data_IF_162536229482
#
_entry.id   IF_162536229482
#
_cell.length_a   1.000
_cell.length_b   1.000
_cell.length_c   1.000
_cell.angle_alpha   90.00
_cell.angle_beta   90.00
_cell.angle_gamma   90.00
#
_symmetry.space_group_name_H-M   'P 1'
#
loop_
_entity.id
_entity.type
_entity.pdbx_description
1 polymer ?
#
# COMPACT_ATOMS: atom_id res chain seq x y z
N UNK A 1 3.22 -3.68 8.79
CA UNK A 1 3.12 -4.03 7.76
C UNK A 1 3.21 -2.95 6.09
N UNK A 2 3.87 -2.91 5.33
CA UNK A 2 4.15 -2.64 4.24
C UNK A 2 3.05 -1.45 3.32
N UNK A 3 3.14 -0.47 2.90
CA UNK A 3 2.24 -0.25 1.68
C UNK A 3 1.97 -1.21 0.16
N UNK A 4 3.08 -1.77 0.22
CA UNK A 4 3.44 -2.93 -0.76
C UNK A 4 2.35 -3.77 -0.43
N UNK A 5 1.67 -4.27 0.73
CA UNK A 5 1.50 -5.68 1.32
C UNK A 5 0.06 -5.12 1.27
N UNK A 6 -0.19 -3.95 1.22
CA UNK A 6 -1.68 -3.26 1.35
C UNK A 6 -2.47 -3.36 0.19
N UNK A 7 -1.36 -3.07 -1.10
CA UNK A 7 -1.94 -2.89 -2.15
C UNK A 7 -2.47 -4.52 -2.84
N UNK A 8 -1.85 -5.17 -2.09
CA UNK A 8 -2.76 -6.55 -3.03
C UNK A 8 -3.39 -7.55 -1.78
N UNK A 9 -3.88 -6.49 -0.77
CA UNK A 9 -4.56 -7.10 0.63
C UNK A 9 -6.13 -7.02 -0.55
N UNK A 10 -6.57 -8.17 -0.12
CA UNK A 10 -8.32 -8.18 -0.70
C UNK A 10 -9.51 -8.99 0.61
N UNK A 11 -9.98 -8.11 0.82
CA UNK A 11 -11.20 -8.84 1.57
C UNK A 11 -11.63 -10.01 1.35
N UNK A 12 -11.97 -11.39 1.66
CA UNK A 12 -12.85 -12.46 1.07
C UNK A 12 -14.39 -12.82 2.02
N UNK A 13 -14.58 -11.96 2.50
CA UNK A 13 -15.83 -11.86 3.46
C UNK A 13 -17.20 -11.94 2.47
N UNK A 14 -17.91 -13.41 2.55
CA UNK A 14 -19.11 -13.62 2.47
C UNK A 14 -19.96 -12.87 1.66
N UNK A 15 -20.41 -12.59 0.82
CA UNK A 15 -21.23 -11.53 -0.12
C UNK A 15 -20.48 -10.10 -0.59
N UNK A 16 -19.21 -10.22 -0.31
CA UNK A 16 -18.20 -9.38 -0.80
C UNK A 16 -18.27 -9.41 -2.27
N UNK A 17 -18.14 -8.01 -3.21
CA UNK A 17 -18.42 -8.18 -4.85
C UNK A 17 -16.94 -7.69 -5.02
N UNK A 18 -16.19 -6.56 -4.77
CA UNK A 18 -14.76 -6.10 -4.72
C UNK A 18 -13.86 -6.71 -4.24
N UNK A 19 -13.99 -6.23 -2.44
CA UNK A 19 -13.23 -6.20 -1.73
C UNK A 19 -11.98 -5.64 -1.29
N UNK A 20 -12.08 -4.85 -2.60
CA UNK A 20 -10.24 -4.39 -2.84
C UNK A 20 -10.68 -2.79 -3.79
N UNK A 21 -9.43 -1.58 -3.03
CA UNK A 21 -8.76 -1.66 -2.14
C UNK A 21 -9.49 -1.79 -0.53
N UNK A 22 -8.47 -2.29 0.30
CA UNK A 22 -9.21 -2.05 1.66
C UNK A 22 -8.65 -0.62 1.99
N UNK A 23 -10.09 0.07 2.75
CA UNK A 23 -9.44 1.33 3.66
C UNK A 23 -8.89 1.38 4.78
N UNK A 24 -7.52 2.24 4.60
CA UNK A 24 -6.55 1.81 5.53
C UNK A 24 -6.98 3.40 6.36
N UNK A 25 -7.29 3.10 8.00
CA UNK A 25 -6.90 3.87 8.85
C UNK A 25 -5.81 3.23 9.74
N UNK A 26 -4.86 4.62 9.98
CA UNK A 26 -3.83 4.07 11.06
C UNK A 26 -3.50 4.76 11.90
N UNK A 27 -2.80 4.20 12.90
CA UNK A 27 -2.82 4.33 14.00
C UNK A 27 -1.01 4.85 14.77
N UNK A 28 -0.25 3.82 14.01
CA UNK A 28 0.70 4.30 14.09
C UNK A 28 1.44 4.01 12.83
N UNK A 29 2.65 4.59 12.73
CA UNK A 29 3.55 4.52 11.66
C UNK A 29 4.67 4.31 11.89
N UNK A 30 5.65 3.72 10.74
CA UNK A 30 7.25 3.42 11.64
C UNK A 30 7.61 3.94 9.99
N UNK A 31 9.16 4.40 9.51
CA UNK A 31 9.84 4.27 8.63
C UNK A 31 10.88 3.57 9.22
N UNK A 32 11.11 2.17 7.94
CA UNK A 32 12.16 1.75 7.87
C UNK A 32 13.10 1.44 6.40
N UNK A 33 14.31 2.06 6.48
CA UNK A 33 15.18 2.04 5.29
C UNK A 33 15.37 0.82 5.03
N UNK A 34 15.19 1.23 3.19
CA UNK A 34 15.39 -0.36 2.56
C UNK A 34 15.89 0.51 1.25
N UNK A 35 17.28 -0.41 1.41
CA UNK A 35 18.07 -0.47 -0.23
C UNK A 35 17.07 -0.32 -1.69
N UNK A 36 17.19 0.89 -2.11
CA UNK A 36 16.49 1.36 -3.66
C UNK A 36 17.11 0.16 -4.48
N UNK A 37 16.16 -0.75 -4.53
CA UNK A 37 15.99 -1.96 -6.25
C UNK A 37 15.60 -1.01 -7.16
N UNK A 38 15.81 -0.35 -8.10
CA UNK A 38 14.94 -0.03 -9.47
C UNK A 38 14.28 -1.41 -10.14
N UNK A 39 15.21 -2.41 -10.53
CA UNK A 39 14.80 -3.29 -11.10
C UNK A 39 13.48 -4.03 -10.37
N UNK A 40 13.42 -3.88 -9.55
CA UNK A 40 12.64 -4.74 -8.36
C UNK A 40 10.99 -3.96 -8.83
N UNK A 41 11.29 -2.30 -8.71
CA UNK A 41 10.33 -1.42 -8.63
C UNK A 41 9.25 -1.04 -10.11
N UNK A 42 10.83 -1.32 -10.93
CA UNK A 42 10.08 -1.68 -12.50
C UNK A 42 9.46 -2.62 -13.05
N UNK A 43 9.72 -4.10 -12.35
CA UNK A 43 8.95 -5.34 -12.48
C UNK A 43 7.68 -5.10 -11.70
N UNK A 44 7.81 -4.61 -10.25
CA UNK A 44 5.72 -4.68 -9.92
C UNK A 44 5.17 -3.44 -10.39
N UNK A 45 5.89 -2.33 -10.82
CA UNK A 45 4.93 -1.48 -11.06
C UNK A 45 3.77 -1.89 -11.66
N UNK A 46 4.04 -2.63 -12.95
CA UNK A 46 2.34 -2.98 -13.93
C UNK A 46 1.19 -3.46 -12.84
N UNK A 47 1.79 -4.20 -11.95
CA UNK A 47 0.94 -4.98 -10.49
C UNK A 47 0.26 -3.67 -9.63
N UNK A 48 0.96 -2.83 -9.46
CA UNK A 48 0.42 -1.90 -8.18
C UNK A 48 -1.20 -0.91 -8.76
N UNK A 49 -1.79 -1.10 -8.13
CA UNK A 49 -2.90 -0.20 -8.08
C UNK A 49 -2.45 1.75 -7.59
N UNK A 50 -2.56 2.34 -8.36
CA UNK A 50 -1.75 3.40 -8.21
C UNK A 50 -2.63 4.09 -7.11
N UNK A 51 -3.93 4.30 -7.06
CA UNK A 51 -4.89 5.07 -6.56
C UNK A 51 -4.70 4.57 -5.46
N UNK A 52 -5.17 3.20 -4.98
CA UNK A 52 -4.83 2.30 -3.97
C UNK A 52 -3.72 3.04 -3.39
N UNK A 53 -2.72 2.76 -3.79
CA UNK A 53 -1.29 3.09 -3.05
C UNK A 53 -1.07 4.58 -2.47
N UNK A 54 -1.65 5.50 -3.54
CA UNK A 54 -1.72 7.12 -3.28
C UNK A 54 -2.76 7.43 -1.97
N UNK A 55 -4.01 6.69 -2.08
CA UNK A 55 -4.83 6.53 -0.77
C UNK A 55 -4.28 6.32 0.43
N UNK A 56 -4.07 4.99 0.62
CA UNK A 56 -2.66 4.50 1.60
C UNK A 56 -2.02 5.10 2.37
N UNK A 57 -1.27 6.04 1.44
CA UNK A 57 0.60 6.98 1.32
C UNK A 57 -0.43 8.14 2.14
N UNK A 58 -1.19 8.77 1.41
CA UNK A 58 -2.47 9.83 2.34
C UNK A 58 -2.53 9.36 3.84
N UNK A 59 -3.50 8.69 3.97
CA UNK A 59 -4.29 7.58 5.00
C UNK A 59 -2.74 7.13 6.20
N UNK A 60 -1.61 6.84 5.63
CA UNK A 60 -0.61 7.42 6.80
C UNK A 60 0.35 7.98 7.16
N UNK A 61 -0.40 9.09 6.28
CA UNK A 61 0.07 10.55 7.18
C UNK A 61 1.30 11.74 6.11
N UNK A 62 1.46 10.77 5.01
CA UNK A 62 2.58 11.22 3.82
C UNK A 62 1.37 11.72 2.54
N UNK A 63 0.71 12.54 2.38
CA UNK A 63 -0.43 13.36 1.57
C UNK A 63 0.12 13.87 0.35
N UNK A 64 1.37 14.46 0.74
CA UNK A 64 2.11 14.90 -0.75
C UNK A 64 3.53 14.21 -1.18
N UNK A 65 3.60 12.70 -0.83
CA UNK A 65 4.60 11.75 -1.18
C UNK A 65 4.12 11.25 -2.67
N UNK A 66 2.94 11.44 -2.79
CA UNK A 66 2.69 10.80 -4.32
C UNK A 66 1.67 11.42 -4.91
N UNK A 67 1.71 11.55 -5.81
CA UNK A 67 0.75 12.91 -7.12
C UNK A 67 -0.35 11.55 -7.00
N UNK A 68 -1.24 12.19 -7.01
CA UNK A 68 -3.00 11.58 -7.77
C UNK A 68 -2.80 10.87 -8.91
N UNK A 69 -1.81 10.98 -9.65
CA UNK A 69 -2.11 10.57 -10.88
C UNK A 69 -0.19 9.96 -11.11
N UNK A 70 -0.12 8.58 -11.52
CA UNK A 70 1.15 8.09 -11.74
C UNK A 70 1.97 8.75 -13.10
N UNK A 71 3.28 8.86 -12.36
CA UNK A 71 3.97 9.51 -13.60
C UNK A 71 3.67 8.89 -14.77
N UNK A 72 4.69 9.19 -15.78
CA UNK A 72 4.81 8.23 -16.96
C UNK A 72 6.24 7.05 -16.46
N UNK A 73 6.35 5.76 -16.69
CA UNK A 73 7.31 5.22 -17.06
C UNK A 73 9.25 5.53 -17.06
N UNK A 74 8.70 6.62 -18.37
CA UNK A 74 10.13 7.50 -18.93
C UNK A 74 10.45 8.12 -17.85
N UNK A 75 9.39 8.95 -16.85
CA UNK A 75 10.11 9.93 -16.15
C UNK A 75 10.33 8.87 -14.43
N UNK A 76 9.72 8.06 -14.37
CA UNK A 76 10.27 7.09 -13.03
C UNK A 76 11.39 6.54 -13.36
N UNK A 77 11.47 5.44 -14.17
CA UNK A 77 12.78 5.25 -14.66
C UNK A 77 13.91 5.69 -15.46
N UNK A 78 14.07 7.16 -15.80
CA UNK A 78 14.94 8.13 -16.01
C UNK A 78 16.28 7.59 -15.69
N UNK A 79 17.44 8.11 -16.71
CA UNK A 79 18.44 7.17 -16.41
C UNK A 79 19.05 8.49 -15.25
N UNK A 80 19.56 8.01 -13.87
CA UNK A 80 20.03 8.85 -13.24
C UNK A 80 19.19 9.39 -12.24
N UNK A 81 17.48 9.21 -12.47
CA UNK A 81 16.79 9.86 -11.39
C UNK A 81 16.56 8.70 -10.21
N UNK A 82 17.10 7.59 -10.30
CA UNK A 82 17.72 6.71 -8.94
C UNK A 82 18.50 7.52 -7.85
N UNK A 83 19.40 8.71 -8.63
CA UNK A 83 20.29 9.27 -7.64
C UNK A 83 20.15 11.00 -7.10
N UNK A 84 18.86 11.22 -7.80
CA UNK A 84 18.27 12.10 -7.22
C UNK A 84 17.50 12.15 -6.45
N UNK A 85 17.61 12.65 -5.05
CA UNK A 85 16.42 13.24 -3.90
C UNK A 85 15.50 13.94 -4.45
N UNK A 86 14.52 13.17 -3.53
CA UNK A 86 13.07 13.49 -3.80
C UNK A 86 12.40 13.21 -5.51
N UNK A 87 12.86 12.42 -6.07
CA UNK A 87 12.78 11.96 -7.53
C UNK A 87 11.36 11.44 -7.30
N UNK A 88 10.48 10.94 -8.59
CA UNK A 88 9.58 10.15 -8.54
C UNK A 88 9.60 8.37 -8.27
N UNK A 89 10.74 8.00 -8.32
CA UNK A 89 11.17 6.69 -8.26
C UNK A 89 11.46 6.44 -6.53
N UNK A 90 12.07 7.14 -6.08
CA UNK A 90 12.56 7.45 -5.10
C UNK A 90 11.11 7.41 -3.65
N UNK A 91 10.21 8.47 -4.00
CA UNK A 91 8.84 8.52 -3.75
C UNK A 91 8.05 7.14 -3.54
N UNK A 92 8.59 6.88 -5.07
CA UNK A 92 7.80 5.43 -5.15
C UNK A 92 8.19 4.59 -4.03
N UNK A 93 9.58 4.25 -4.04
CA UNK A 93 9.87 3.63 -3.67
C UNK A 93 10.06 3.25 -2.15
N UNK A 94 9.78 4.82 -1.16
CA UNK A 94 9.74 5.21 0.22
C UNK A 94 8.35 4.72 0.60
N UNK A 95 7.40 5.19 -0.27
CA UNK A 95 5.58 4.79 -0.06
C UNK A 95 5.81 3.44 0.02
N UNK A 96 6.21 2.52 -1.18
CA UNK A 96 6.04 0.68 -0.69
C UNK A 96 6.62 0.24 -0.27
N UNK A 97 7.72 0.16 0.12
CA UNK A 97 9.13 -0.30 0.56
C UNK A 97 9.42 0.46 2.20
N UNK A 98 9.05 1.37 2.64
CA UNK A 98 9.95 2.28 3.71
C UNK A 98 8.80 2.74 4.71
N UNK A 99 7.39 2.98 4.53
CA UNK A 99 6.28 3.17 5.07
C UNK A 99 5.63 1.60 5.76
N UNK A 100 5.72 1.99 7.35
CA UNK A 100 5.45 0.22 7.92
C UNK A 100 4.30 1.00 8.71
N UNK A 101 2.94 0.36 8.51
CA UNK A 101 2.16 0.24 9.81
C UNK A 101 1.99 -0.49 11.01
N UNK A 102 2.23 0.09 11.96
CA UNK A 102 2.22 -0.63 13.04
C UNK A 102 1.19 -1.02 13.68
N UNK A 103 0.30 0.15 13.62
CA UNK A 103 -1.13 -0.62 14.19
C UNK A 103 -2.03 0.60 13.57
N UNK A 104 -3.23 0.23 13.60
CA UNK A 104 -4.51 0.21 12.46
C UNK A 104 -5.35 -0.91 12.32
N UNK A 105 -6.61 -0.47 11.49
CA UNK A 105 -7.15 -1.37 10.96
C UNK A 105 -7.89 -1.08 9.20
N UNK A 106 -7.72 -2.41 8.70
CA UNK A 106 -7.89 -2.06 7.24
C UNK A 106 -9.71 -2.15 6.92
N UNK A 107 -10.49 -1.65 6.40
CA UNK A 107 -11.68 -1.87 6.56
C UNK A 107 -12.59 -2.09 4.89
N UNK A 108 -13.18 -3.33 5.20
CA UNK A 108 -13.64 -3.82 3.66
C UNK A 108 -14.50 -2.56 3.20
N UNK A 109 -14.25 -2.54 1.97
CA UNK A 109 -15.15 -1.27 1.51
C UNK A 109 -16.97 -1.89 1.17
N UNK A 110 -17.35 -3.24 0.90
CA UNK A 110 -18.26 -3.23 0.96
C UNK A 110 -19.13 -4.26 1.67
N UNK A 111 -18.11 -4.41 2.82
CA UNK A 111 -18.78 -5.00 4.18
C UNK A 111 -18.73 -5.01 5.26
N UNK A 112 -17.88 -3.48 5.61
CA UNK A 112 -17.51 -2.69 7.01
C UNK A 112 -16.71 -3.66 7.34
N UNK A 113 -16.02 -4.87 7.29
CA UNK A 113 -15.49 -5.51 7.93
C UNK A 113 -14.22 -5.57 8.41
N UNK A 114 -13.58 -4.96 9.41
CA UNK A 114 -12.39 -4.56 9.92
C UNK A 114 -11.45 -5.48 10.59
N UNK A 115 -9.80 -5.78 10.27
CA UNK A 115 -9.04 -6.11 10.15
C UNK A 115 -8.06 -5.46 10.72
N UNK A 116 -7.46 -6.13 11.87
CA UNK A 116 -6.55 -5.07 12.61
C UNK A 116 -5.40 -5.52 12.14
N UNK A 117 -4.37 -4.34 12.54
CA UNK A 117 -3.06 -4.45 12.34
C UNK A 117 -2.34 -4.15 13.90
N UNK A 118 -1.98 -4.51 14.44
CA UNK A 118 -0.98 -5.07 15.56
C UNK A 118 0.47 -5.35 14.99
N UNK A 119 1.37 -4.56 15.81
CA UNK A 119 2.44 -4.89 15.48
C UNK A 119 2.97 -5.29 14.02
N UNK A 120 2.36 -4.83 13.62
CA UNK A 120 2.83 -4.77 11.67
C UNK A 120 2.08 -5.77 10.83
N UNK A 121 1.40 -6.78 11.71
CA UNK A 121 1.06 -7.66 11.37
C UNK A 121 -0.62 -7.65 11.11
N UNK A 122 -1.21 -7.56 9.85
CA UNK A 122 -2.84 -7.78 9.85
C UNK A 122 -3.06 -8.70 10.06
N UNK A 123 -4.53 -9.08 10.31
CA UNK A 123 -5.00 -10.37 11.23
C UNK A 123 -6.50 -10.08 9.86
N UNK A 124 -6.15 -11.06 9.28
CA UNK A 124 -7.15 -11.35 8.04
C UNK A 124 -8.29 -12.66 8.49
N UNK A 125 -7.82 -13.23 9.77
CA UNK A 125 -8.92 -14.20 10.12
C UNK A 125 -10.52 -13.65 10.00
N UNK A 126 -11.25 -14.71 9.57
CA UNK A 126 -12.24 -14.94 9.27
C UNK A 126 -13.01 -16.28 10.49
N UNK A 127 -14.55 -15.62 10.49
CA UNK A 127 -14.67 -16.66 10.72
C UNK A 127 -15.67 -17.65 9.84
N UNK A 128 -15.90 -19.37 10.20
CA UNK A 128 -16.39 -19.84 9.61
C UNK A 128 -17.84 -19.68 8.53
N UNK A 129 -18.53 -18.82 9.33
CA UNK A 129 -19.65 -18.42 8.56
C UNK A 129 -19.41 -16.98 7.74
N UNK A 130 -18.03 -15.92 7.98
CA UNK A 130 -18.05 -15.03 6.91
C UNK A 130 -16.98 -15.52 5.97
N UNK A 131 -16.94 -17.08 5.79
CA UNK A 131 -15.91 -17.50 4.74
C UNK A 131 -17.48 -17.50 3.17
N UNK A 132 -16.71 -16.80 2.30
CA UNK A 132 -17.11 -17.16 0.86
C UNK A 132 -16.81 -18.60 0.72
N UNK A 133 -17.84 -19.59 0.47
CA UNK A 133 -17.40 -20.48 -0.12
C UNK A 133 -17.83 -21.05 -1.51
#
# INVERSE_FOLDING_TARGET
MRLLTHNFLASNVKGVSTGYPLALEVAKTSIKEVELNVDFLRGILPKIDWRALFAATSAAGFPELLAAEQPPEAELFAEGAADVEGSAIRRLHHALLEIHVEEGTLVCPDSGRSFPILKGVPNMLLHEDEVRH
#
